data_IF_987314797848
#
_entry.id   IF_987314797848
#
_cell.length_a   1.000
_cell.length_b   1.000
_cell.length_c   1.000
_cell.angle_alpha   90.00
_cell.angle_beta   90.00
_cell.angle_gamma   90.00
#
_symmetry.space_group_name_H-M   'P 1'
#
loop_
_entity.id
_entity.type
_entity.pdbx_description
1 polymer ?
#
# COMPACT_ATOMS: atom_id res chain seq x y z
N UNK A 1 -13.31 -28.78 12.74
CA UNK A 1 -13.98 -27.64 12.57
C UNK A 1 -12.73 -26.90 13.24
N UNK A 2 -12.06 -26.57 12.35
CA UNK A 2 -10.47 -25.60 13.07
C UNK A 2 -11.20 -24.08 14.07
N UNK A 3 -10.85 -24.06 15.21
CA UNK A 3 -11.28 -23.02 16.37
C UNK A 3 -10.67 -22.02 15.76
N UNK A 4 -10.88 -20.54 15.45
CA UNK A 4 -10.89 -19.24 15.51
C UNK A 4 -10.85 -18.24 16.51
N UNK A 5 -10.70 -16.81 16.55
CA UNK A 5 -10.26 -15.96 17.54
C UNK A 5 -11.34 -14.88 17.12
N UNK A 6 -12.41 -14.64 17.09
CA UNK A 6 -13.14 -13.00 16.63
C UNK A 6 -12.82 -12.34 17.92
N UNK A 7 -12.36 -11.08 17.94
CA UNK A 7 -12.10 -9.98 18.76
C UNK A 7 -12.71 -8.83 17.74
N UNK A 8 -14.17 -8.30 18.89
CA UNK A 8 -14.78 -7.08 18.37
C UNK A 8 -14.30 -5.88 18.80
N UNK A 9 -13.52 -4.76 18.53
CA UNK A 9 -12.77 -3.85 18.66
C UNK A 9 -13.99 -2.12 19.09
N UNK A 10 -15.04 -2.98 18.65
CA UNK A 10 -16.04 -1.91 18.35
C UNK A 10 -15.37 -0.68 17.70
N UNK A 11 -15.91 0.68 18.24
CA UNK A 11 -15.00 1.87 17.69
C UNK A 11 -14.21 2.33 19.00
N UNK A 12 -13.06 2.17 17.59
CA UNK A 12 -11.87 2.23 18.18
C UNK A 12 -10.88 3.68 17.57
N UNK A 13 -9.61 3.92 18.14
CA UNK A 13 -9.07 5.37 18.09
C UNK A 13 -8.04 4.99 16.74
N UNK A 14 -7.63 5.85 15.78
CA UNK A 14 -6.99 5.50 14.06
C UNK A 14 -6.19 4.15 14.62
N UNK A 15 -5.19 4.64 15.72
CA UNK A 15 -3.87 4.26 15.42
C UNK A 15 -4.03 2.28 15.99
N UNK A 16 -5.44 2.69 16.93
CA UNK A 16 -5.41 1.14 17.10
C UNK A 16 -6.05 0.51 15.90
N UNK A 17 -7.53 1.24 15.37
CA UNK A 17 -8.06 0.74 14.46
C UNK A 17 -7.22 0.39 13.33
N UNK A 18 -6.56 1.20 12.82
CA UNK A 18 -4.93 0.54 11.72
C UNK A 18 -4.01 -0.66 12.65
N UNK A 19 -3.82 -0.27 13.50
CA UNK A 19 -2.20 -1.12 13.58
C UNK A 19 -2.57 -2.38 15.11
N UNK A 20 -3.53 -2.72 15.79
CA UNK A 20 -3.77 -3.54 16.14
C UNK A 20 -3.38 -5.18 16.01
N UNK A 21 -3.86 -5.47 14.80
CA UNK A 21 -4.15 -6.32 14.09
C UNK A 21 -2.31 -6.87 14.16
N UNK A 22 -1.17 -5.90 14.03
CA UNK A 22 -0.08 -6.12 14.24
C UNK A 22 0.72 -6.69 15.15
N UNK A 23 0.14 -6.35 16.76
CA UNK A 23 0.63 -6.83 17.72
C UNK A 23 -0.56 -8.11 17.44
N UNK A 24 -1.18 -8.47 17.85
CA UNK A 24 -2.08 -9.79 17.05
C UNK A 24 -1.37 -10.82 16.05
N UNK A 25 -0.45 -10.33 15.10
CA UNK A 25 0.20 -11.09 14.28
C UNK A 25 1.87 -11.32 14.74
N UNK A 26 2.01 -10.14 15.41
CA UNK A 26 3.15 -10.82 16.39
C UNK A 26 3.05 -11.58 17.29
N UNK A 27 2.06 -11.98 18.08
CA UNK A 27 2.04 -12.33 19.02
C UNK A 27 1.27 -13.86 18.68
N UNK A 28 1.12 -14.25 16.94
CA UNK A 28 0.83 -14.83 16.06
C UNK A 28 2.52 -16.32 16.01
N UNK A 29 3.44 -14.88 15.73
CA UNK A 29 4.23 -15.38 15.27
C UNK A 29 5.54 -15.86 16.43
N UNK A 30 5.06 -15.66 17.44
CA UNK A 30 5.53 -15.76 18.66
C UNK A 30 4.77 -17.79 19.71
N UNK A 31 3.70 -17.61 18.40
CA UNK A 31 3.29 -19.09 19.05
C UNK A 31 2.46 -18.19 20.59
N UNK A 32 2.27 -17.10 20.62
CA UNK A 32 1.28 -16.66 22.10
C UNK A 32 -0.20 -16.38 21.91
N UNK A 33 -0.81 -16.51 20.30
CA UNK A 33 -2.13 -16.29 19.91
C UNK A 33 -2.22 -16.88 18.94
N UNK A 34 -3.81 -17.60 19.12
CA UNK A 34 -4.45 -18.22 17.78
C UNK A 34 -4.66 -17.91 16.70
N UNK A 35 -4.98 -18.31 15.58
CA UNK A 35 -5.79 -17.58 14.59
C UNK A 35 -6.66 -16.84 15.06
N UNK A 36 -6.74 -15.59 14.58
CA UNK A 36 -7.88 -14.19 15.10
C UNK A 36 -8.35 -13.70 13.54
N UNK A 37 -9.35 -13.34 13.68
CA UNK A 37 -10.18 -12.42 12.89
C UNK A 37 -10.93 -10.87 14.02
N UNK A 38 -10.39 -9.66 13.32
CA UNK A 38 -10.55 -8.37 14.38
C UNK A 38 -11.28 -7.94 13.11
N UNK A 39 -12.56 -7.41 14.28
CA UNK A 39 -13.69 -6.54 13.47
C UNK A 39 -13.81 -5.02 14.53
N UNK A 40 -13.37 -4.04 13.36
CA UNK A 40 -13.25 -2.52 14.16
C UNK A 40 -13.54 -1.45 13.08
N UNK A 41 -14.56 -0.48 13.87
CA UNK A 41 -14.55 0.86 12.86
C UNK A 41 -13.88 2.13 13.62
N UNK A 42 -13.35 2.63 12.72
CA UNK A 42 -12.77 4.21 13.32
C UNK A 42 -13.16 5.29 13.86
N UNK A 43 -13.17 5.21 15.22
CA UNK A 43 -14.17 6.30 16.08
C UNK A 43 -13.69 7.91 15.44
N UNK A 44 -12.78 7.97 14.82
CA UNK A 44 -12.09 9.56 14.03
C UNK A 44 -11.72 9.30 12.55
N UNK A 45 -11.83 10.66 11.58
CA UNK A 45 -11.16 10.01 10.61
C UNK A 45 -9.55 10.34 10.54
N UNK A 46 -9.42 9.41 9.94
CA UNK A 46 -7.30 10.00 9.80
C UNK A 46 -6.91 9.50 8.04
N UNK A 47 -6.26 9.81 8.01
CA UNK A 47 -5.42 9.16 6.89
C UNK A 47 -4.33 8.44 6.92
N UNK A 48 -4.44 7.06 5.68
CA UNK A 48 -3.80 6.12 5.68
C UNK A 48 -2.68 5.96 4.85
N UNK A 49 -1.64 6.25 4.09
CA UNK A 49 -0.49 5.80 3.59
C UNK A 49 0.03 3.98 3.96
N UNK A 50 0.44 3.74 2.08
CA UNK A 50 0.79 2.15 2.04
C UNK A 50 2.29 2.06 2.53
N UNK A 51 2.68 1.17 2.59
CA UNK A 51 4.26 0.93 3.05
C UNK A 51 5.26 1.59 2.34
N UNK A 52 5.18 1.32 0.99
CA UNK A 52 6.34 1.85 0.02
C UNK A 52 5.82 3.17 -0.25
N UNK A 53 5.17 4.34 -0.09
CA UNK A 53 4.53 5.37 -0.71
C UNK A 53 5.66 6.34 0.18
N UNK A 54 5.77 7.69 -0.28
CA UNK A 54 6.34 8.73 -0.01
C UNK A 54 5.48 9.86 0.34
N UNK A 55 5.48 10.31 1.89
CA UNK A 55 4.57 10.61 2.37
C UNK A 55 4.42 12.14 1.50
N UNK A 56 4.85 12.62 1.88
CA UNK A 56 5.06 14.03 0.82
C UNK A 56 4.91 14.07 -0.58
N UNK A 57 4.84 12.83 -1.11
CA UNK A 57 4.25 12.79 -2.75
C UNK A 57 3.08 12.79 -2.77
N UNK A 58 2.34 11.92 -1.93
CA UNK A 58 0.97 11.58 -1.81
C UNK A 58 -0.13 12.30 -1.35
N UNK A 59 0.35 13.24 -0.38
CA UNK A 59 -0.45 13.66 0.76
C UNK A 59 -0.45 15.36 1.07
N UNK A 60 -1.19 15.99 1.01
CA UNK A 60 -1.14 17.32 1.69
C UNK A 60 -1.28 17.52 3.21
N UNK A 61 0.22 17.98 3.70
CA UNK A 61 0.65 18.04 4.90
C UNK A 61 -0.01 19.04 5.94
N UNK A 62 -0.17 20.08 4.92
CA UNK A 62 -0.78 21.23 5.28
C UNK A 62 -2.13 21.19 5.49
N UNK A 63 -2.96 20.76 4.88
CA UNK A 63 -4.48 20.58 4.85
C UNK A 63 -4.75 19.37 6.34
N UNK A 64 -3.84 18.57 5.97
CA UNK A 64 -4.01 17.50 7.32
C UNK A 64 -4.06 17.77 8.46
N UNK A 65 -2.56 18.60 8.44
CA UNK A 65 -2.23 19.45 9.83
C UNK A 65 -3.38 20.51 10.31
N UNK A 66 -3.94 21.08 9.25
CA UNK A 66 -4.91 22.50 9.59
C UNK A 66 -6.38 21.69 10.17
N UNK A 67 -6.60 20.37 9.39
CA UNK A 67 -7.74 19.70 10.18
C UNK A 67 -7.73 18.70 11.07
N UNK A 68 -6.47 19.02 11.88
CA UNK A 68 -5.82 17.66 13.05
C UNK A 68 -6.21 16.51 12.83
N UNK A 69 -6.04 15.67 11.02
CA UNK A 69 -5.98 14.49 10.74
C UNK A 69 -4.95 14.31 11.21
N UNK A 70 -4.79 12.43 11.72
CA UNK A 70 -3.58 12.09 12.10
C UNK A 70 -3.20 11.67 10.80
N UNK A 71 -2.36 10.88 10.63
CA UNK A 71 -1.43 10.37 9.03
C UNK A 71 -1.01 8.91 9.91
N UNK A 72 -1.01 7.54 9.01
CA UNK A 72 -0.95 6.74 9.47
C UNK A 72 -0.46 5.70 8.70
N UNK A 73 1.44 5.48 8.60
CA UNK A 73 1.90 4.21 7.69
C UNK A 73 1.50 3.08 8.10
N UNK A 74 0.42 2.11 7.15
CA UNK A 74 0.05 0.91 7.39
C UNK A 74 1.69 0.03 7.04
N UNK A 75 1.47 -1.06 7.62
CA UNK A 75 2.08 -2.50 7.23
C UNK A 75 2.10 -3.03 5.79
N UNK A 76 1.08 -3.12 5.08
CA UNK A 76 0.40 -3.10 3.89
C UNK A 76 1.41 -1.68 2.81
N UNK A 77 1.42 -2.63 1.39
CA UNK A 77 0.75 -1.74 0.64
C UNK A 77 0.27 -0.64 0.19
N UNK A 78 0.11 -0.65 -1.11
CA UNK A 78 -0.94 0.16 -1.73
C UNK A 78 -1.19 1.61 -1.19
N UNK A 79 -2.44 2.47 -2.32
CA UNK A 79 -2.40 3.65 -2.00
C UNK A 79 -2.45 4.52 -0.80
N UNK A 80 -2.39 5.68 -0.99
CA UNK A 80 -2.97 6.40 -0.09
C UNK A 80 -4.84 6.52 0.27
N UNK A 81 -5.25 6.40 1.43
CA UNK A 81 -6.61 6.74 1.51
C UNK A 81 -6.87 7.58 2.85
N UNK A 82 -8.37 7.88 2.81
CA UNK A 82 -9.02 8.51 3.61
C UNK A 82 -10.01 7.53 4.61
N UNK A 83 -10.05 7.36 5.58
CA UNK A 83 -10.40 6.21 6.19
C UNK A 83 -11.51 7.30 7.81
N UNK A 84 -12.43 6.65 8.29
CA UNK A 84 -13.40 7.29 9.26
C UNK A 84 -14.58 5.91 9.28
N UNK A 85 -15.34 6.76 10.36
CA UNK A 85 -16.75 5.83 10.58
C UNK A 85 -17.28 5.21 9.70
N UNK A 86 -17.58 5.80 8.29
CA UNK A 86 -18.68 5.03 7.62
C UNK A 86 -17.70 4.11 6.87
N UNK A 87 -16.67 2.89 7.59
CA UNK A 87 -16.17 1.88 7.06
C UNK A 87 -16.24 0.84 8.61
N UNK A 88 -16.23 -0.54 8.32
CA UNK A 88 -16.19 -1.43 9.17
C UNK A 88 -15.05 -2.32 8.43
N UNK A 89 -14.23 -1.90 9.27
CA UNK A 89 -12.75 -3.46 8.80
C UNK A 89 -13.00 -4.67 9.45
N UNK A 90 -12.44 -5.71 8.42
CA UNK A 90 -12.10 -7.34 9.35
C UNK A 90 -10.39 -7.14 9.04
N UNK A 91 -10.04 -7.56 9.88
CA UNK A 91 -8.74 -8.21 10.03
C UNK A 91 -7.85 -9.60 10.21
N UNK A 92 -7.68 -10.47 9.41
CA UNK A 92 -7.59 -11.55 9.52
C UNK A 92 -6.34 -11.94 9.64
N UNK A 93 -6.33 -12.71 10.57
CA UNK A 93 -4.69 -13.11 10.73
C UNK A 93 -4.56 -14.55 11.27
N UNK A 94 -3.56 -15.10 10.32
CA UNK A 94 -3.28 -16.88 10.50
C UNK A 94 -1.88 -16.95 10.44
N UNK A 95 -1.50 -18.09 10.78
CA UNK A 95 -0.39 -18.78 10.98
C UNK A 95 -0.04 -19.23 10.11
N UNK A 96 1.43 -19.58 8.75
CA UNK A 96 1.53 -19.75 7.53
C UNK A 96 0.89 -21.57 7.78
N UNK A 97 0.18 -22.27 7.09
CA UNK A 97 -0.38 -23.37 7.23
C UNK A 97 -2.05 -23.11 7.35
N UNK A 98 -1.99 -22.51 7.94
CA UNK A 98 -3.57 -22.01 7.96
C UNK A 98 -4.47 -20.81 7.17
N UNK A 99 -3.70 -20.33 6.57
CA UNK A 99 -4.24 -19.72 4.95
C UNK A 99 -3.44 -19.74 3.98
N UNK A 100 -3.62 -19.19 2.94
CA UNK A 100 -2.84 -19.33 1.70
C UNK A 100 -1.71 -18.94 1.63
N UNK A 101 -0.46 -19.28 1.24
CA UNK A 101 0.69 -18.88 1.17
C UNK A 101 0.69 -17.43 0.14
N UNK A 102 0.48 -18.18 -1.41
CA UNK A 102 0.09 -17.37 -2.27
C UNK A 102 -0.94 -16.12 -1.75
N UNK A 103 -0.18 -14.99 -2.33
CA UNK A 103 -1.23 -13.56 -1.96
C UNK A 103 -2.36 -13.53 -2.86
N UNK A 104 -2.38 -14.21 -3.90
CA UNK A 104 -3.45 -14.17 -5.13
C UNK A 104 -4.60 -15.25 -4.57
N UNK A 105 -4.13 -16.12 -4.18
CA UNK A 105 -5.09 -17.20 -3.91
C UNK A 105 -5.31 -16.58 -2.46
N UNK A 106 -4.70 -15.92 -1.46
CA UNK A 106 -5.53 -15.78 0.01
C UNK A 106 -6.37 -14.52 -0.53
N UNK A 107 -6.42 -13.45 -1.74
CA UNK A 107 -7.46 -12.55 -2.07
C UNK A 107 -8.37 -13.31 -2.53
N UNK A 108 -7.91 -14.19 -3.68
CA UNK A 108 -9.24 -15.33 -4.40
C UNK A 108 -9.61 -15.63 -3.17
N UNK A 109 -9.54 -16.23 -2.23
CA UNK A 109 -10.31 -17.49 -1.52
C UNK A 109 -11.01 -16.55 -0.12
N UNK A 110 -10.55 -15.25 0.79
CA UNK A 110 -10.74 -14.46 1.85
C UNK A 110 -11.88 -13.47 1.14
N UNK A 111 -11.78 -12.52 -0.24
CA UNK A 111 -12.58 -11.32 -0.51
C UNK A 111 -14.06 -12.33 -1.04
N UNK A 112 -13.93 -13.64 -1.20
CA UNK A 112 -15.76 -14.50 -1.36
C UNK A 112 -16.67 -13.74 -0.32
N UNK A 113 -15.71 -13.81 1.09
CA UNK A 113 -16.04 -13.49 2.43
C UNK A 113 -17.09 -12.06 2.39
N UNK A 114 -16.19 -11.22 1.94
CA UNK A 114 -16.74 -9.69 1.53
C UNK A 114 -17.84 -9.74 -0.02
N UNK A 115 -17.76 -10.35 -0.65
CA UNK A 115 -18.92 -10.63 -1.84
C UNK A 115 -19.78 -11.23 -1.12
N UNK A 116 -19.46 -12.14 -0.59
CA UNK A 116 -21.12 -12.68 0.58
C UNK A 116 -21.64 -11.94 1.19
N UNK A 117 -20.96 -11.01 1.80
CA UNK A 117 -21.47 -10.05 2.66
C UNK A 117 -22.31 -8.83 1.99
N UNK A 118 -21.79 -8.35 0.90
CA UNK A 118 -22.17 -7.48 0.20
C UNK A 118 -23.90 -8.51 -0.62
N UNK A 119 -23.70 -9.42 -0.89
CA UNK A 119 -25.24 -9.72 -1.77
C UNK A 119 -25.80 -10.06 -0.45
N UNK A 120 -25.86 -10.62 0.85
CA UNK A 120 -26.33 -10.61 1.72
C UNK A 120 -26.89 -8.95 2.00
N UNK A 121 -26.46 -8.23 1.79
CA UNK A 121 -27.25 -6.80 2.01
C UNK A 121 -28.09 -6.29 0.62
N UNK A 122 -27.66 -7.67 0.11
CA UNK A 122 -28.66 -6.80 -1.51
C UNK A 122 -27.99 -6.09 -2.66
N UNK A 123 -26.63 -6.05 -2.63
CA UNK A 123 -25.65 -6.06 -3.40
C UNK A 123 -24.72 -6.54 -4.02
N UNK A 124 -25.02 -6.67 -5.38
CA UNK A 124 -24.67 -7.72 -6.67
C UNK A 124 -22.88 -7.15 -6.73
N UNK A 125 -21.74 -7.56 -5.56
CA UNK A 125 -20.89 -7.47 -5.85
C UNK A 125 -20.35 -8.56 -6.17
N UNK A 126 -18.84 -8.16 -6.94
CA UNK A 126 -17.83 -9.55 -7.08
C UNK A 126 -16.33 -8.79 -7.22
N UNK A 127 -15.96 -10.32 -6.80
CA UNK A 127 -14.28 -9.96 -6.74
C UNK A 127 -13.63 -10.07 -7.85
N UNK A 128 -13.12 -8.78 -7.92
CA UNK A 128 -11.90 -7.94 -9.31
C UNK A 128 -10.50 -8.38 -8.71
N UNK A 129 -9.69 -9.18 -9.82
CA UNK A 129 -8.63 -9.50 -9.43
C UNK A 129 -7.67 -8.03 -9.20
N UNK A 130 -6.89 -7.75 -8.86
CA UNK A 130 -5.62 -8.80 -7.90
C UNK A 130 -6.37 -8.21 -6.46
N UNK A 131 -7.19 -7.41 -5.54
CA UNK A 131 -6.88 -7.18 -4.07
C UNK A 131 -8.98 -6.01 -4.23
N UNK A 132 -9.59 -6.19 -5.22
CA UNK A 132 -10.58 -5.28 -4.95
C UNK A 132 -11.88 -6.15 -4.90
N UNK A 133 -13.07 -5.64 -4.57
CA UNK A 133 -14.73 -6.20 -4.49
C UNK A 133 -15.31 -4.93 -5.21
N UNK A 134 -15.93 -5.12 -6.52
CA UNK A 134 -16.72 -4.07 -7.31
C UNK A 134 -17.77 -4.64 -6.97
N UNK A 135 -18.72 -3.36 -7.83
CA UNK A 135 -20.22 -3.41 -7.94
C UNK A 135 -19.98 -2.67 -9.49
N UNK A 136 -20.75 -3.25 -10.35
CA UNK A 136 -21.04 -2.28 -11.49
C UNK A 136 -19.31 -1.94 -12.39
N UNK A 137 -18.46 -2.76 -11.58
CA UNK A 137 -17.57 -2.21 -12.27
C UNK A 137 -16.55 -0.75 -11.10
N UNK A 138 -17.78 -0.45 -10.21
CA UNK A 138 -16.93 0.54 -9.06
C UNK A 138 -16.31 -0.39 -7.91
N UNK A 139 -15.24 0.03 -7.64
CA UNK A 139 -14.87 -0.69 -6.36
C UNK A 139 -15.90 -0.37 -5.07
N UNK A 140 -16.21 -0.88 -3.79
CA UNK A 140 -16.83 -1.07 -3.02
C UNK A 140 -16.17 -1.70 -1.77
N UNK A 141 -15.23 -1.75 -1.84
CA UNK A 141 -13.88 -2.79 -0.72
C UNK A 141 -12.89 -2.38 -1.30
N UNK A 142 -11.72 -1.83 -0.22
CA UNK A 142 -10.37 -2.06 -0.09
C UNK A 142 -9.67 -2.89 0.51
N UNK A 143 -8.55 -4.08 -0.37
CA UNK A 143 -8.01 -5.06 1.30
C UNK A 143 -6.38 -4.78 0.51
N UNK A 144 -5.62 -5.24 1.38
CA UNK A 144 -4.53 -4.94 1.87
C UNK A 144 -4.04 -6.16 2.35
N UNK A 145 -2.98 -7.57 1.92
CA UNK A 145 -2.39 -8.11 2.09
C UNK A 145 -0.63 -7.92 2.48
N UNK A 146 -0.71 -9.25 3.63
CA UNK A 146 0.93 -8.75 4.27
C UNK A 146 1.01 -10.05 5.12
N UNK A 147 2.67 -9.90 5.84
CA UNK A 147 2.92 -10.75 6.16
C UNK A 147 4.08 -10.44 7.41
N UNK A 148 4.08 -10.95 8.84
CA UNK A 148 5.12 -10.48 9.79
C UNK A 148 4.98 -12.16 10.27
N UNK A 149 6.41 -12.27 10.35
CA UNK A 149 6.97 -12.94 10.37
C UNK A 149 6.36 -14.64 9.86
N UNK A 150 5.88 -15.42 10.67
CA UNK A 150 5.06 -16.42 10.41
C UNK A 150 3.63 -16.19 9.97
N UNK A 151 2.77 -15.12 10.52
CA UNK A 151 1.69 -14.51 10.35
C UNK A 151 1.48 -14.22 9.19
N UNK A 152 0.44 -14.35 8.34
CA UNK A 152 -0.26 -14.35 7.09
C UNK A 152 -1.43 -12.98 7.69
N UNK A 153 -1.73 -11.91 6.91
CA UNK A 153 -2.48 -11.10 6.98
C UNK A 153 -3.58 -10.48 5.78
N UNK A 154 -4.34 -10.21 5.91
CA UNK A 154 -5.19 -9.93 5.31
C UNK A 154 -6.01 -8.81 5.96
N UNK A 155 -6.14 -7.32 5.14
CA UNK A 155 -6.89 -6.64 5.99
C UNK A 155 -8.01 -6.06 5.09
N UNK A 156 -9.25 -5.66 5.36
CA UNK A 156 -10.36 -5.09 4.23
C UNK A 156 -11.13 -4.61 5.07
N UNK A 157 -11.78 -3.75 4.11
CA UNK A 157 -13.21 -2.84 4.43
C UNK A 157 -14.40 -3.30 4.20
N UNK A 158 -15.37 -3.10 5.06
CA UNK A 158 -16.91 -2.51 4.04
C UNK A 158 -17.39 -1.53 4.00
N UNK A 159 -17.05 -0.63 3.24
CA UNK A 159 -17.35 0.43 2.85
C UNK A 159 -19.50 1.03 2.87
N UNK A 160 -19.51 1.56 4.07
CA UNK A 160 -20.87 1.71 3.99
C UNK A 160 -21.25 2.96 3.46
N UNK A 161 -20.31 4.22 3.82
CA UNK A 161 -20.46 5.43 3.37
C UNK A 161 -18.77 6.04 3.27
N UNK A 162 -18.72 7.04 2.07
CA UNK A 162 -17.63 7.48 2.05
C UNK A 162 -17.14 9.22 1.83
N UNK A 163 -16.57 9.87 2.27
CA UNK A 163 -16.40 11.49 2.32
C UNK A 163 -15.05 11.70 1.41
N UNK A 164 -15.80 11.35 0.24
CA UNK A 164 -15.02 12.07 -1.22
C UNK A 164 -14.23 13.33 -1.18
N UNK A 165 -14.99 14.14 -0.56
CA UNK A 165 -14.83 15.56 -0.52
C UNK A 165 -13.27 15.61 0.60
N UNK A 166 -13.21 14.87 1.14
CA UNK A 166 -11.93 14.98 1.95
C UNK A 166 -11.08 13.94 1.69
N UNK A 167 -11.37 12.71 0.92
CA UNK A 167 -10.19 12.51 0.53
C UNK A 167 -9.94 12.60 -0.72
N UNK A 168 -10.45 13.71 -1.67
CA UNK A 168 -9.57 14.49 -2.54
C UNK A 168 -8.75 15.89 -2.41
N UNK A 169 -9.51 16.31 -1.04
CA UNK A 169 -8.40 17.33 -0.43
C UNK A 169 -7.08 17.06 0.19
N UNK A 170 -6.92 15.57 0.70
CA UNK A 170 -5.67 15.18 1.03
C UNK A 170 -4.96 14.35 1.00
N UNK A 171 -5.39 14.28 -0.40
CA UNK A 171 -4.22 13.85 -1.78
C UNK A 171 -3.60 14.99 -2.04
N UNK A 172 -2.31 15.08 -2.34
CA UNK A 172 -1.47 15.86 -3.12
C UNK A 172 -1.61 15.78 -4.83
N UNK A 173 -2.20 16.70 -4.43
CA UNK A 173 -2.79 17.30 -6.32
C UNK A 173 -1.52 18.06 -7.02
N UNK A 174 -0.83 18.20 -8.18
CA UNK A 174 -0.05 18.99 -8.87
C UNK A 174 -0.41 20.47 -9.02
N UNK A 175 -2.09 20.50 -9.26
CA UNK A 175 -2.49 21.78 -9.11
C UNK A 175 -4.15 21.64 -8.84
N UNK A 176 -4.51 22.83 -8.11
CA UNK A 176 -5.64 22.68 -7.32
C UNK A 176 -7.04 22.56 -8.64
N UNK A 177 -6.85 23.05 -9.95
CA UNK A 177 -7.54 22.98 -10.89
C UNK A 177 -7.79 21.35 -11.31
N UNK A 178 -7.05 20.67 -10.91
CA UNK A 178 -6.98 19.00 -11.11
C UNK A 178 -7.85 18.41 -9.96
N UNK A 179 -8.36 18.75 -8.72
CA UNK A 179 -9.12 18.54 -7.39
C UNK A 179 -10.24 18.23 -7.80
N UNK A 180 -11.28 19.21 -8.88
CA UNK A 180 -12.51 18.60 -9.60
C UNK A 180 -12.29 17.22 -10.22
N UNK A 181 -11.14 17.33 -11.41
CA UNK A 181 -11.66 15.81 -12.18
C UNK A 181 -11.20 14.88 -10.60
N UNK A 182 -10.35 14.83 -10.30
CA UNK A 182 -10.02 13.34 -9.08
C UNK A 182 -11.17 13.42 -8.48
N UNK A 183 -11.92 14.21 -7.86
CA UNK A 183 -13.42 14.11 -7.23
C UNK A 183 -14.38 13.30 -7.99
N UNK A 184 -14.45 13.88 -9.57
CA UNK A 184 -15.29 13.38 -10.10
C UNK A 184 -15.04 11.98 -10.46
N UNK A 185 -13.56 11.73 -10.75
CA UNK A 185 -12.91 10.41 -11.38
C UNK A 185 -12.95 9.25 -9.70
N UNK A 186 -12.74 9.75 -9.31
CA UNK A 186 -13.27 9.04 -7.54
C UNK A 186 -14.65 8.65 -7.64
N UNK A 187 -15.63 9.21 -7.60
CA UNK A 187 -16.93 9.10 -7.46
C UNK A 187 -17.44 8.17 -8.58
N UNK A 188 -16.98 8.14 -9.67
CA UNK A 188 -17.13 6.91 -10.77
C UNK A 188 -16.60 5.63 -10.56
N UNK A 189 -15.36 5.63 -9.95
CA UNK A 189 -14.60 4.15 -9.67
C UNK A 189 -14.92 4.10 -8.26
N UNK A 190 -14.73 4.73 -7.21
CA UNK A 190 -15.59 3.88 -5.98
C UNK A 190 -17.16 4.41 -5.60
N UNK A 191 -17.77 3.16 -4.79
CA UNK A 191 -19.02 3.39 -4.39
C UNK A 191 -19.36 2.82 -2.99
N UNK A 192 -20.46 2.83 -2.37
CA UNK A 192 -20.26 2.65 -0.93
C UNK A 192 -21.98 1.84 -0.81
N UNK A 193 -21.84 1.19 0.28
CA UNK A 193 -23.59 0.53 0.91
C UNK A 193 -24.58 1.41 0.29
N UNK A 194 -24.62 2.91 0.82
CA UNK A 194 -25.35 3.93 1.29
C UNK A 194 -25.29 4.10 -0.38
N UNK A 195 -24.71 4.55 -1.06
CA UNK A 195 -24.92 4.90 -2.61
C UNK A 195 -25.97 3.50 -3.18
N UNK A 196 -25.27 2.31 -3.06
CA UNK A 196 -25.93 1.02 -3.84
C UNK A 196 -27.79 1.31 -3.14
N UNK A 197 -27.82 0.93 -2.20
CA UNK A 197 -29.19 0.78 -1.10
C UNK A 197 -29.67 1.94 -0.88
N UNK A 198 -29.36 2.94 -0.66
CA UNK A 198 -29.95 4.81 -0.69
C UNK A 198 -29.98 4.45 0.94
N UNK A 199 -29.21 3.41 1.57
CA UNK A 199 -29.34 4.11 3.22
C UNK A 199 -28.56 2.83 4.07
N UNK A 200 -27.68 3.27 4.92
CA UNK A 200 -26.58 2.30 5.57
C UNK A 200 -26.72 1.57 6.75
N UNK A 201 -26.58 0.34 6.31
CA UNK A 201 -26.83 -0.73 7.18
C UNK A 201 -26.46 -0.77 8.44
N UNK A 202 -26.83 -1.22 10.18
CA UNK A 202 -26.09 -0.83 10.98
C UNK A 202 -25.05 -1.99 10.65
N UNK A 203 -24.24 -1.45 11.62
CA UNK A 203 -23.06 -1.72 11.59
C UNK A 203 -22.86 -3.49 12.21
N UNK A 204 -23.79 -3.30 13.03
CA UNK A 204 -24.06 -4.82 13.83
C UNK A 204 -24.29 -5.69 12.88
N UNK A 205 -25.44 -5.74 12.21
CA UNK A 205 -25.32 -6.48 10.66
C UNK A 205 -24.51 -6.92 10.31
N UNK A 206 -23.46 -5.69 9.48
CA UNK A 206 -22.62 -6.07 8.70
C UNK A 206 -21.15 -6.94 9.48
N UNK A 207 -21.34 -6.83 10.73
CA UNK A 207 -20.59 -7.48 11.97
C UNK A 207 -21.08 -9.04 12.27
N UNK A 208 -22.37 -9.17 11.77
CA UNK A 208 -22.67 -10.55 11.76
C UNK A 208 -22.62 -11.25 10.63
N UNK A 209 -22.64 -10.66 9.62
CA UNK A 209 -23.16 -11.07 8.29
C UNK A 209 -21.13 -11.47 8.33
N UNK A 210 -20.61 -10.51 8.42
CA UNK A 210 -18.89 -11.28 8.34
C UNK A 210 -18.44 -11.96 8.98
N UNK A 211 -18.70 -12.13 10.32
CA UNK A 211 -18.54 -13.89 11.23
C UNK A 211 -19.30 -14.68 10.26
N UNK A 212 -20.51 -14.83 10.19
CA UNK A 212 -21.30 -15.88 9.38
C UNK A 212 -20.44 -16.41 8.29
N UNK A 213 -19.75 -15.37 7.16
CA UNK A 213 -19.42 -15.53 6.01
C UNK A 213 -17.76 -16.25 6.48
N UNK A 214 -17.43 -15.91 7.25
CA UNK A 214 -16.14 -16.19 7.70
C UNK A 214 -16.61 -17.72 8.02
N UNK A 215 -17.03 -18.24 9.53
CA UNK A 215 -17.32 -19.59 9.28
C UNK A 215 -17.99 -20.61 8.51
N UNK A 216 -18.43 -19.73 7.35
CA UNK A 216 -18.92 -20.72 6.12
C UNK A 216 -17.89 -21.10 5.29
N UNK A 217 -17.34 -19.87 4.69
CA UNK A 217 -16.42 -20.24 3.97
C UNK A 217 -15.08 -21.02 4.00
N UNK A 218 -14.43 -20.39 5.54
CA UNK A 218 -13.49 -20.80 5.81
C UNK A 218 -13.64 -22.09 6.30
N UNK A 219 -14.82 -22.86 6.92
CA UNK A 219 -14.74 -23.78 7.66
C UNK A 219 -14.10 -23.81 9.14
N UNK A 220 -14.62 -22.91 9.47
CA UNK A 220 -13.73 -22.37 10.85
C UNK A 220 -15.23 -22.25 11.87
N UNK A 221 -14.93 -22.43 13.22
CA UNK A 221 -16.01 -21.78 14.31
C UNK A 221 -15.29 -20.49 15.24
N UNK A 222 -16.30 -19.14 14.98
CA UNK A 222 -15.61 -18.20 15.94
C UNK A 222 -16.39 -18.01 16.89
N UNK A 223 -15.15 -17.88 18.00
CA UNK A 223 -14.75 -17.95 19.59
C UNK A 223 -15.12 -16.42 19.74
N UNK A 224 -15.65 -15.73 20.37
CA UNK A 224 -15.89 -14.34 20.48
C UNK A 224 -14.84 -14.14 21.44
N UNK A 225 -13.78 -13.23 21.77
CA UNK A 225 -12.70 -13.35 22.51
C UNK A 225 -12.66 -11.59 22.65
N UNK A 226 -11.65 -10.99 23.79
CA UNK A 226 -11.08 -9.94 24.46
C UNK A 226 -10.05 -9.96 23.69
N UNK A 227 -9.00 -9.23 23.55
CA UNK A 227 -7.72 -8.58 23.20
C UNK A 227 -6.96 -9.32 24.81
N UNK A 228 -5.50 -10.06 24.75
CA UNK A 228 -5.06 -10.24 25.44
C UNK A 228 -4.25 -9.32 26.15
N UNK A 229 -3.63 -9.27 27.75
CA UNK A 229 -2.86 -8.30 28.48
C UNK A 229 -1.20 -8.27 27.38
N UNK A 230 -1.18 -9.38 27.00
CA UNK A 230 0.12 -9.93 26.37
C UNK A 230 -0.09 -9.07 24.73
N UNK A 231 -1.02 -9.00 24.13
CA UNK A 231 -1.64 -8.34 22.78
C UNK A 231 -1.65 -6.50 22.89
N UNK A 232 -2.11 -6.05 23.87
CA UNK A 232 -1.99 -5.12 24.39
C UNK A 232 -0.77 -4.56 25.02
N UNK A 233 0.08 -5.06 25.47
CA UNK A 233 2.10 -5.15 25.71
C UNK A 233 2.41 -4.54 24.65
N UNK A 234 2.46 -5.38 23.47
CA UNK A 234 2.75 -5.81 22.41
C UNK A 234 2.17 -4.68 21.49
N UNK A 235 1.58 -4.01 21.47
CA UNK A 235 0.60 -3.39 20.93
C UNK A 235 1.32 -1.81 21.40
N UNK A 236 1.40 -1.80 23.03
CA UNK A 236 2.08 -0.27 23.31
C UNK A 236 3.75 -0.22 23.62
N UNK A 237 4.69 -1.59 23.43
CA UNK A 237 5.56 -1.48 23.76
C UNK A 237 6.42 -1.47 22.13
N UNK A 238 5.75 -1.87 20.91
CA UNK A 238 6.53 -2.42 19.76
C UNK A 238 5.76 -2.00 18.87
N UNK A 239 4.25 -2.09 18.12
CA UNK A 239 3.55 -1.67 17.70
C UNK A 239 3.28 0.37 17.58
N UNK A 240 2.59 0.83 18.78
CA UNK A 240 2.30 1.94 19.21
C UNK A 240 3.65 3.07 18.95
N UNK A 241 4.55 2.68 19.83
CA UNK A 241 6.15 3.67 19.56
C UNK A 241 6.34 4.04 17.96
N UNK A 242 6.71 2.43 17.02
CA UNK A 242 7.00 2.84 16.10
C UNK A 242 6.53 3.51 15.15
N UNK A 243 4.79 3.57 15.19
CA UNK A 243 4.19 3.86 14.24
C UNK A 243 3.94 5.43 14.67
N UNK A 244 4.60 5.87 16.04
CA UNK A 244 4.22 7.51 16.13
C UNK A 244 5.94 8.17 16.00
N UNK A 245 6.92 7.64 14.99
CA UNK A 245 7.75 7.92 15.08
C UNK A 245 8.04 8.32 13.56
N UNK A 246 8.99 9.58 13.71
CA UNK A 246 9.09 10.07 12.34
C UNK A 246 9.62 8.96 11.05
N UNK A 247 10.61 7.71 11.46
CA UNK A 247 11.92 7.05 11.08
C UNK A 247 10.75 5.67 10.57
N UNK A 248 9.73 5.90 10.74
CA UNK A 248 8.20 4.82 10.09
C UNK A 248 7.28 5.96 9.20
N UNK A 249 7.23 6.80 9.46
CA UNK A 249 5.89 7.41 9.14
C UNK A 249 6.43 8.46 7.83
N UNK A 250 8.47 8.78 7.84
CA UNK A 250 9.30 8.87 6.57
C UNK A 250 9.68 8.24 6.13
N UNK A 251 9.78 6.49 6.60
CA UNK A 251 10.23 5.57 6.43
C UNK A 251 11.79 5.40 4.71
N UNK A 252 10.91 5.99 3.90
CA UNK A 252 11.33 6.13 2.54
C UNK A 252 12.49 6.89 2.63
N UNK A 253 12.11 8.21 2.84
CA UNK A 253 13.06 9.30 2.46
C UNK A 253 14.20 9.44 3.60
N UNK A 254 13.45 8.39 5.07
CA UNK A 254 14.89 8.85 6.09
C UNK A 254 16.08 7.46 5.78
N UNK A 255 15.61 6.74 5.30
CA UNK A 255 16.75 5.83 4.37
C UNK A 255 18.06 5.99 3.69
N UNK A 256 17.48 7.15 2.99
CA UNK A 256 18.44 7.58 2.19
C UNK A 256 18.90 9.55 2.45
N UNK A 257 18.35 10.35 3.03
CA UNK A 257 18.43 11.82 3.39
C UNK A 257 18.12 12.54 1.86
N UNK A 258 17.55 11.41 0.65
CA UNK A 258 17.39 12.38 -0.57
C UNK A 258 15.86 13.04 -0.15
N UNK A 259 16.15 14.51 -0.65
CA UNK A 259 15.25 15.35 -1.27
C UNK A 259 14.94 16.02 -2.59
N UNK A 260 14.44 15.40 -3.28
CA UNK A 260 13.96 16.17 -4.64
C UNK A 260 12.69 15.99 -5.24
N UNK A 261 11.84 16.86 -5.20
CA UNK A 261 10.76 16.96 -6.19
C UNK A 261 11.53 17.24 -7.64
N UNK A 262 10.77 16.06 -8.50
CA UNK A 262 10.90 16.11 -9.67
C UNK A 262 11.91 16.74 -10.71
N UNK A 263 13.01 16.92 -10.86
CA UNK A 263 14.22 17.61 -11.59
C UNK A 263 15.29 17.13 -11.84
N UNK A 264 15.87 16.38 -12.67
CA UNK A 264 17.62 15.99 -13.12
C UNK A 264 18.25 17.19 -12.56
N UNK A 265 18.60 16.88 -11.24
CA UNK A 265 20.15 17.66 -10.50
C UNK A 265 21.05 16.76 -10.81
N UNK A 266 22.26 17.78 -11.76
CA UNK A 266 23.87 17.78 -12.08
C UNK A 266 23.86 17.64 -10.59
N UNK A 267 24.63 17.17 -9.91
CA UNK A 267 25.73 16.87 -8.73
C UNK A 267 26.74 17.50 -8.69
N UNK A 268 27.42 16.77 -9.77
CA UNK A 268 29.16 17.00 -10.21
C UNK A 268 29.29 16.51 -11.41
N UNK A 269 30.26 16.51 -12.24
CA UNK A 269 30.93 16.16 -13.38
C UNK A 269 30.37 14.71 -13.37
N UNK A 270 29.51 14.33 -14.70
CA UNK A 270 28.92 12.92 -14.47
C UNK A 270 27.93 12.29 -13.55
N UNK A 271 27.72 12.89 -12.98
CA UNK A 271 27.36 12.58 -11.66
C UNK A 271 25.55 12.88 -11.53
N UNK A 272 24.28 12.70 -11.85
CA UNK A 272 23.06 13.24 -12.23
C UNK A 272 21.94 12.67 -11.13
N UNK A 273 21.40 13.11 -10.25
CA UNK A 273 19.84 12.51 -9.93
C UNK A 273 18.62 12.87 -11.17
N UNK A 274 17.99 11.60 -11.09
CA UNK A 274 16.93 11.96 -12.27
C UNK A 274 15.88 10.66 -11.20
N UNK A 275 14.29 11.78 -11.29
CA UNK A 275 13.18 11.16 -10.99
C UNK A 275 12.28 10.33 -11.97
N UNK A 276 12.06 9.13 -11.83
CA UNK A 276 10.74 8.62 -13.34
C UNK A 276 9.50 8.23 -12.25
N UNK A 277 8.82 8.25 -13.16
CA UNK A 277 7.03 7.71 -12.41
C UNK A 277 6.94 6.40 -14.09
N UNK A 278 6.36 5.08 -13.09
CA UNK A 278 6.32 4.43 -14.14
C UNK A 278 4.68 4.03 -13.41
N UNK A 279 4.06 3.77 -15.15
CA UNK A 279 2.56 3.58 -14.96
C UNK A 279 2.52 1.98 -15.67
N UNK A 280 2.53 0.95 -14.67
CA UNK A 280 2.26 -0.86 -15.02
C UNK A 280 0.77 -0.63 -14.29
N UNK A 281 0.43 -2.32 -14.10
CA UNK A 281 -0.62 -2.18 -13.31
C UNK A 281 -1.00 -1.39 -11.62
N UNK A 282 0.48 -1.23 -10.78
CA UNK A 282 0.68 -0.40 -9.87
C UNK A 282 1.41 0.75 -10.26
N UNK A 283 1.80 1.74 -9.37
CA UNK A 283 2.51 2.66 -9.59
C UNK A 283 3.78 2.23 -8.88
N UNK A 284 5.35 2.72 -9.85
CA UNK A 284 6.47 2.54 -9.57
C UNK A 284 7.37 4.36 -9.68
N UNK A 285 7.38 4.28 -8.74
CA UNK A 285 8.32 5.54 -8.75
C UNK A 285 9.73 5.74 -8.58
N UNK A 286 10.58 5.70 -9.15
CA UNK A 286 12.32 5.45 -9.16
C UNK A 286 13.13 6.95 -9.05
N UNK A 287 14.04 7.05 -8.00
CA UNK A 287 14.48 8.44 -8.08
C UNK A 287 15.80 7.47 -8.08
N UNK A 288 16.66 7.92 -8.69
CA UNK A 288 18.14 7.55 -8.64
C UNK A 288 19.15 8.51 -9.21
N UNK A 289 20.40 8.00 -8.41
CA UNK A 289 21.85 8.90 -8.76
C UNK A 289 22.57 7.90 -9.68
N UNK A 290 23.04 8.69 -10.72
CA UNK A 290 23.75 7.98 -11.63
C UNK A 290 24.55 8.65 -12.58
N UNK A 291 26.07 7.79 -12.36
CA UNK A 291 27.13 8.48 -13.14
C UNK A 291 26.86 7.61 -14.63
N UNK A 292 27.13 8.36 -15.60
CA UNK A 292 26.17 8.04 -16.91
C UNK A 292 25.22 7.05 -16.68
N UNK A 293 25.68 5.89 -17.35
CA UNK A 293 24.25 4.93 -17.54
C UNK A 293 24.52 3.78 -16.44
N UNK A 294 25.74 4.02 -15.07
CA UNK A 294 25.66 3.09 -13.98
C UNK A 294 25.13 3.64 -12.32
N UNK A 295 23.78 2.85 -12.16
CA UNK A 295 23.37 3.29 -10.59
C UNK A 295 23.87 3.35 -9.81
N UNK A 296 24.43 4.33 -9.04
CA UNK A 296 25.11 4.81 -7.77
C UNK A 296 24.48 4.24 -6.81
N UNK A 297 23.52 5.04 -6.82
CA UNK A 297 21.97 4.72 -5.81
C UNK A 297 20.73 4.75 -6.12
N UNK A 298 19.37 4.51 -5.86
CA UNK A 298 18.66 4.92 -5.99
C UNK A 298 17.40 4.26 -4.81
N UNK A 299 16.37 5.09 -5.07
CA UNK A 299 15.33 5.11 -4.25
C UNK A 299 13.75 4.46 -5.04
N UNK A 300 13.27 2.87 -4.37
CA UNK A 300 11.94 2.88 -5.29
C UNK A 300 10.98 3.08 -4.65
N UNK A 301 9.99 3.94 -4.90
CA UNK A 301 8.49 3.78 -4.18
C UNK A 301 7.29 3.33 -4.97
N UNK A 302 6.01 3.86 -4.43
CA UNK A 302 4.90 3.28 -5.34
C UNK A 302 3.50 2.75 -4.56
N UNK A 303 2.60 2.54 -5.43
CA UNK A 303 1.93 2.16 -4.54
C UNK A 303 1.25 0.14 -4.73
N UNK A 304 2.53 -0.14 -4.92
CA UNK A 304 2.54 -1.46 -5.11
C UNK A 304 2.58 -1.82 -3.60
N UNK A 305 1.88 -4.07 -3.81
CA UNK A 305 2.70 -4.35 -2.83
C UNK A 305 3.90 -5.34 -3.15
N UNK A 306 4.37 -5.40 -2.17
CA UNK A 306 5.73 -6.32 -2.05
C UNK A 306 5.22 -7.04 -0.60
N UNK A 307 6.09 -8.11 -0.65
CA UNK A 307 5.47 -9.30 0.68
C UNK A 307 6.59 -10.49 0.84
N UNK A 308 7.21 -10.27 1.52
CA UNK A 308 7.72 -9.52 2.80
C UNK A 308 8.00 -8.42 2.49
N UNK A 309 7.51 -7.08 2.86
CA UNK A 309 7.29 -5.95 2.90
C UNK A 309 9.06 -4.68 3.04
N UNK A 310 9.42 -5.51 3.85
CA UNK A 310 11.11 -5.07 3.70
C UNK A 310 11.86 -5.52 3.09
N UNK A 311 11.53 -6.35 1.81
CA UNK A 311 12.20 -7.04 0.70
C UNK A 311 12.84 -5.55 -0.05
N UNK A 312 11.83 -4.91 -0.16
CA UNK A 312 12.77 -3.45 -1.33
C UNK A 312 14.31 -3.04 -0.96
N UNK A 313 14.30 -3.17 0.25
CA UNK A 313 16.11 -2.41 0.39
C UNK A 313 16.96 -3.16 -0.34
N UNK A 314 16.52 -4.54 -0.33
CA UNK A 314 17.35 -5.53 -0.99
C UNK A 314 17.56 -5.41 -2.23
N UNK A 315 16.62 -5.08 -2.90
CA UNK A 315 16.60 -5.08 -4.37
C UNK A 315 17.51 -3.80 -4.99
N UNK A 316 17.09 -3.10 -4.29
CA UNK A 316 17.72 -1.33 -4.50
C UNK A 316 19.07 -1.58 -3.79
N UNK A 317 19.78 -2.97 -3.09
CA UNK A 317 21.31 -2.72 -2.87
C UNK A 317 21.89 -3.68 -4.35
N UNK A 318 20.90 -4.82 -4.49
CA UNK A 318 21.83 -5.05 -5.58
C UNK A 318 21.38 -4.93 -7.17
N UNK A 319 20.60 -3.46 -6.95
CA UNK A 319 21.18 -2.75 -8.36
C UNK A 319 22.03 -1.32 -8.36
N UNK A 320 22.52 -1.81 -7.28
CA UNK A 320 23.57 -0.60 -7.47
C UNK A 320 25.06 -1.30 -7.82
N UNK A 321 25.87 -0.23 -8.69
CA UNK A 321 26.42 -0.41 -9.64
C UNK A 321 26.54 -1.18 -10.92
N UNK A 322 25.11 -1.56 -11.29
CA UNK A 322 24.55 -1.99 -12.41
C UNK A 322 24.31 -0.69 -13.63
N UNK A 323 24.52 -1.22 -14.29
CA UNK A 323 24.58 0.22 -15.53
C UNK A 323 22.68 -0.37 -15.89
N UNK A 324 22.53 0.72 -16.82
CA UNK A 324 20.60 0.59 -17.51
C UNK A 324 21.07 -0.15 -18.65
N UNK A 325 21.36 -1.47 -18.44
CA UNK A 325 21.17 -1.95 -19.59
C UNK A 325 19.49 -3.37 -19.36
N UNK A 326 18.87 -3.73 -20.30
CA UNK A 326 17.73 -4.36 -20.06
C UNK A 326 17.97 -5.63 -19.61
N UNK A 327 19.41 -5.95 -20.43
CA UNK A 327 19.24 -7.46 -19.90
C UNK A 327 19.81 -7.59 -18.54
N UNK A 328 21.06 -6.89 -18.33
CA UNK A 328 21.37 -6.74 -16.76
C UNK A 328 20.26 -6.85 -15.49
N UNK A 329 19.93 -5.97 -16.51
CA UNK A 329 18.82 -5.17 -14.88
C UNK A 329 17.64 -6.11 -14.50
N UNK A 330 17.30 -7.05 -15.76
CA UNK A 330 16.05 -8.43 -16.14
C UNK A 330 16.50 -9.43 -14.92
N UNK A 331 18.37 -9.76 -15.17
CA UNK A 331 18.86 -10.90 -14.47
C UNK A 331 19.02 -10.26 -13.47
N UNK A 332 19.07 -9.02 -12.61
CA UNK A 332 19.42 -8.40 -11.28
C UNK A 332 17.81 -9.03 -10.68
N UNK A 333 16.87 -8.47 -11.52
CA UNK A 333 15.38 -8.49 -10.55
C UNK A 333 14.92 -9.46 -10.49
N UNK A 334 15.10 -11.00 -11.61
CA UNK A 334 14.95 -11.80 -11.52
C UNK A 334 15.78 -12.77 -10.19
N UNK A 335 17.10 -12.63 -10.11
CA UNK A 335 17.76 -13.13 -9.27
C UNK A 335 17.79 -12.79 -7.46
N UNK A 336 16.75 -11.40 -7.49
CA UNK A 336 16.15 -10.92 -6.62
C UNK A 336 14.99 -11.64 -5.92
N UNK A 337 13.65 -12.13 -6.87
CA UNK A 337 12.60 -12.38 -6.95
C UNK A 337 12.97 -14.38 -6.30
N UNK A 338 13.98 -14.78 -7.13
CA UNK A 338 14.17 -16.27 -6.62
C UNK A 338 15.02 -16.20 -5.57
N UNK A 339 15.80 -15.53 -5.07
CA UNK A 339 16.53 -15.68 -3.70
C UNK A 339 15.80 -14.97 -2.44
N UNK A 340 14.87 -14.82 -3.03
CA UNK A 340 13.78 -13.98 -1.49
C UNK A 340 12.24 -14.40 -1.59
N UNK A 341 12.13 -15.23 -2.59
CA UNK A 341 10.71 -15.52 -2.92
C UNK A 341 9.88 -14.71 -2.71
N UNK A 342 10.23 -13.20 -3.21
CA UNK A 342 9.36 -12.33 -2.54
C UNK A 342 7.76 -12.47 -4.03
N UNK A 343 6.76 -11.85 -3.42
CA UNK A 343 5.46 -11.44 -3.97
C UNK A 343 4.93 -10.54 -4.52
N UNK A 344 4.79 -9.90 -4.84
CA UNK A 344 4.36 -8.50 -5.79
C UNK A 344 3.02 -8.59 -6.45
N UNK A 345 2.54 -8.65 -6.18
CA UNK A 345 0.81 -8.91 -6.74
C UNK A 345 0.54 -7.82 -7.84
N UNK A 346 0.32 -8.21 -8.67
CA UNK A 346 -0.35 -7.22 -9.80
C UNK A 346 1.09 -6.91 -10.89
N UNK A 347 2.26 -6.85 -10.08
CA UNK A 347 3.41 -6.76 -10.81
C UNK A 347 4.76 -7.69 -11.53
N UNK A 348 5.32 -7.84 -12.39
CA UNK A 348 6.48 -8.44 -12.53
C UNK A 348 7.94 -7.83 -12.62
N UNK A 349 8.97 -9.23 -12.44
CA UNK A 349 10.28 -8.37 -12.50
C UNK A 349 10.03 -7.62 -13.53
N UNK A 350 9.65 -7.48 -14.70
CA UNK A 350 9.91 -6.75 -15.99
C UNK A 350 9.40 -5.10 -15.97
N UNK A 351 8.37 -5.23 -14.94
CA UNK A 351 7.56 -3.61 -14.26
C UNK A 351 8.90 -2.55 -14.30
N UNK A 352 9.79 -3.66 -13.31
CA UNK A 352 10.43 -3.00 -12.67
C UNK A 352 11.35 -2.48 -13.51
N UNK A 353 11.94 -3.33 -14.68
CA UNK A 353 12.88 -2.94 -15.52
C UNK A 353 12.66 -2.07 -16.34
N UNK A 354 11.49 -2.02 -17.03
CA UNK A 354 10.54 -1.04 -17.35
C UNK A 354 11.06 -0.01 -17.34
N UNK A 355 10.63 0.33 -15.90
CA UNK A 355 10.55 1.79 -14.60
C UNK A 355 12.30 2.32 -14.64
N UNK A 356 12.93 1.14 -14.36
CA UNK A 356 14.29 1.73 -14.39
C UNK A 356 15.20 1.62 -15.62
N UNK A 357 14.97 1.14 -16.98
CA UNK A 357 14.85 1.74 -18.40
C UNK A 357 14.35 2.87 -18.51
N UNK A 358 13.44 3.75 -18.05
CA UNK A 358 12.84 4.88 -18.35
C UNK A 358 14.12 6.37 -17.54
N UNK A 359 14.91 5.74 -16.98
CA UNK A 359 15.76 6.47 -16.48
C UNK A 359 16.70 6.95 -17.43
N UNK A 360 17.28 5.85 -18.18
CA UNK A 360 18.13 5.89 -19.29
C UNK A 360 17.37 6.74 -20.41
N UNK A 361 16.26 6.60 -20.62
CA UNK A 361 15.68 7.89 -21.98
C UNK A 361 15.20 9.47 -21.29
N UNK A 362 15.26 9.50 -19.78
CA UNK A 362 15.23 10.68 -19.29
C UNK A 362 16.48 11.26 -19.49
N UNK A 363 18.01 10.43 -19.25
CA UNK A 363 19.26 10.77 -19.14
C UNK A 363 19.52 11.50 -20.84
N UNK A 364 18.94 10.38 -21.74
CA UNK A 364 19.15 10.18 -23.55
C UNK A 364 18.25 11.58 -23.85
N UNK A 365 16.98 12.12 -23.03
CA UNK A 365 16.29 13.24 -23.64
C UNK A 365 17.04 14.39 -23.50
N UNK A 366 17.66 14.79 -22.18
CA UNK A 366 18.02 16.05 -21.67
C UNK A 366 19.74 16.35 -21.72
N UNK A 367 20.47 14.78 -22.88
CA UNK A 367 22.26 15.32 -23.71
C UNK A 367 22.02 15.89 -24.71
N UNK A 368 21.19 16.07 -25.63
CA UNK A 368 21.20 17.04 -26.70
C UNK A 368 22.01 18.45 -26.91
N UNK A 369 21.28 19.18 -25.36
CA UNK A 369 21.47 20.11 -24.90
C UNK A 369 23.07 20.88 -25.01
N UNK A 370 23.83 19.88 -24.54
CA UNK A 370 25.06 19.89 -24.41
C UNK A 370 26.37 19.69 -25.76
N UNK A 371 25.42 19.67 -26.74
CA UNK A 371 26.84 19.36 -27.12
C UNK A 371 27.75 20.83 -27.71
N UNK A 372 28.46 21.34 -27.90
CA UNK A 372 29.44 22.49 -27.64
C UNK A 372 29.03 22.44 -29.46
N UNK A 373 28.75 24.17 -29.68
CA UNK A 373 28.85 24.22 -31.11
C UNK A 373 30.12 24.17 -31.47
N UNK A 374 30.28 22.71 -32.78
CA UNK A 374 31.65 22.80 -33.39
C UNK A 374 30.98 23.99 -34.83
N UNK A 375 31.38 25.30 -34.50
CA UNK A 375 31.83 26.42 -35.92
C UNK A 375 32.29 27.53 -35.64
N UNK A 376 33.35 27.63 -35.58
CA UNK A 376 34.30 28.82 -36.09
C UNK A 376 35.95 28.85 -36.11
N UNK A 377 36.34 27.46 -36.91
CA UNK A 377 37.25 27.87 -37.08
C UNK A 377 37.43 28.03 -38.83
N UNK A 378 37.27 28.85 -39.75
CA UNK A 378 37.62 29.20 -40.76
C UNK A 378 37.93 30.82 -40.99
N UNK A 379 38.99 30.92 -41.31
CA UNK A 379 39.31 31.79 -42.26
C UNK A 379 40.15 33.32 -41.42
N UNK A 380 41.12 34.11 -41.26
CA UNK A 380 41.36 35.35 -42.08
C UNK A 380 43.39 35.27 -42.09
N UNK A 381 43.13 35.03 -43.63
CA UNK A 381 44.76 34.91 -43.77
C UNK A 381 45.43 36.56 -43.42
#
# INVERSE_FOLDING_TARGET
MEEWRLIDLGSAEPLIAQGFYEAVALAIDRGLAPNTIILVQPSSPYVCIGYHQRLEEEIDLEYCRSRGLPIIRRYQGGGAVYLDSGQVFYQVIGHEGSLPARVEELFEKLLQVTVYVYRKLGVEAEYKPINDVVVGGRKISGNGAGKIGRAIILVGNIILDFDYDSMVRVLKVPDEKFRDKVAKSMREWLTTLRRELGYTPPVEEVKRLLREGYEKMLGISLKPSEPTEEEWRIFEEEVKPRHLSDEWLYMPEMRRGWISEGRMVKIADGVRVVHINHKAAKMIKVTAELREDEILDLLITGDFFMIPEDSLPRLEEMLKGVRLNQEELLKRVEAFYRETGVQTPGLKPQDFVDALMKLREAVERYLPSIRPSAESREGVV
#
